data_IF_745585917521
#
_entry.id   IF_745585917521
#
_cell.length_a   1.000
_cell.length_b   1.000
_cell.length_c   1.000
_cell.angle_alpha   90.00
_cell.angle_beta   90.00
_cell.angle_gamma   90.00
#
_symmetry.space_group_name_H-M   'P 1'
#
loop_
_entity.id
_entity.type
_entity.pdbx_description
1 polymer ?
#
# COMPACT_ATOMS: atom_id res chain seq x y z
N UNK A 1 7.86 6.82 9.29
CA UNK A 1 7.85 5.63 8.02
C UNK A 1 7.08 4.61 8.86
N UNK A 2 6.32 4.17 8.17
CA UNK A 2 5.37 2.75 8.34
C UNK A 2 5.64 1.22 7.70
N UNK A 3 5.40 0.48 7.98
CA UNK A 3 5.76 -0.75 7.48
C UNK A 3 5.03 -1.88 8.40
N UNK A 4 4.37 -2.54 7.36
CA UNK A 4 3.10 -3.79 8.07
C UNK A 4 3.19 -5.20 7.23
N UNK A 5 3.08 -6.54 7.38
CA UNK A 5 2.90 -7.34 6.72
C UNK A 5 1.06 -7.69 6.99
N UNK A 6 0.99 -7.93 6.24
CA UNK A 6 -0.64 -8.48 5.91
C UNK A 6 -0.67 -9.44 4.94
N UNK A 7 -1.75 -10.45 5.02
CA UNK A 7 -2.33 -11.26 4.01
C UNK A 7 -1.32 -11.89 3.05
N UNK A 8 0.06 -12.08 3.26
CA UNK A 8 0.96 -12.43 2.48
C UNK A 8 1.96 -11.19 1.56
N UNK A 9 1.72 -10.08 1.94
CA UNK A 9 2.29 -8.89 1.40
C UNK A 9 3.34 -8.11 2.40
N UNK A 10 4.25 -6.89 2.17
CA UNK A 10 4.97 -6.06 3.02
C UNK A 10 4.39 -4.75 2.66
N UNK A 11 4.11 -3.86 3.20
CA UNK A 11 3.45 -2.55 2.92
C UNK A 11 4.40 -1.87 3.79
N UNK A 12 5.06 -0.82 2.53
CA UNK A 12 5.76 0.25 3.12
C UNK A 12 5.51 1.89 2.88
N UNK A 13 5.53 2.57 3.74
CA UNK A 13 4.87 3.91 3.40
C UNK A 13 5.68 5.07 4.47
N UNK A 14 5.81 6.28 3.92
CA UNK A 14 6.46 7.64 4.87
C UNK A 14 5.14 8.41 5.17
N UNK A 15 5.41 8.79 6.43
CA UNK A 15 4.16 9.40 7.69
C UNK A 15 4.78 10.95 7.18
N UNK A 16 5.36 11.45 6.56
CA UNK A 16 5.69 12.85 6.14
C UNK A 16 4.91 13.12 5.12
N UNK A 17 5.34 14.48 5.08
CA UNK A 17 4.14 15.27 4.46
C UNK A 17 4.19 15.91 2.79
N UNK A 18 5.00 14.82 2.36
CA UNK A 18 5.41 15.10 0.77
C UNK A 18 3.68 14.56 -0.12
N UNK A 19 3.30 15.01 -1.00
CA UNK A 19 1.87 14.67 -1.33
C UNK A 19 2.39 14.23 -3.35
N UNK A 20 2.50 13.23 -4.13
CA UNK A 20 1.03 12.21 -3.19
C UNK A 20 1.85 10.75 -2.13
N UNK A 21 0.66 11.22 -1.25
CA UNK A 21 1.13 9.87 -0.21
C UNK A 21 0.94 7.99 -0.81
N UNK A 22 1.86 7.77 -1.02
CA UNK A 22 1.69 6.19 -1.46
C UNK A 22 2.11 4.59 -0.84
N UNK A 23 2.43 4.17 -0.87
CA UNK A 23 2.61 2.84 -0.57
C UNK A 23 3.10 2.09 -1.20
N UNK A 24 4.33 1.37 -0.95
CA UNK A 24 4.99 0.23 -1.61
C UNK A 24 4.44 -1.29 -1.17
N UNK A 25 4.09 -1.81 -2.02
CA UNK A 25 3.77 -3.26 -1.78
C UNK A 25 4.65 -4.19 -2.43
N UNK A 26 5.20 -5.53 -1.17
CA UNK A 26 6.06 -6.21 -1.60
C UNK A 26 5.46 -7.52 -1.34
N UNK A 27 6.21 -8.05 -2.35
CA UNK A 27 5.57 -10.17 -2.51
C UNK A 27 6.95 -10.68 -2.32
N UNK A 28 7.15 -11.68 -1.16
CA UNK A 28 8.32 -12.61 -1.66
C UNK A 28 9.47 -11.69 -1.97
N UNK A 29 9.99 -10.42 -1.54
CA UNK A 29 10.68 -9.62 -1.56
C UNK A 29 10.90 -8.59 -2.76
N UNK A 30 9.82 -8.83 -3.44
CA UNK A 30 9.78 -8.08 -4.71
C UNK A 30 8.89 -6.96 -4.23
N UNK A 31 9.16 -5.95 -5.29
CA UNK A 31 7.84 -4.24 -5.17
C UNK A 31 7.25 -5.29 -6.04
N UNK A 32 5.76 -5.16 -6.30
CA UNK A 32 4.93 -5.69 -7.11
C UNK A 32 3.88 -4.57 -7.81
N UNK A 33 3.60 -3.60 -6.55
CA UNK A 33 2.67 -2.43 -6.92
C UNK A 33 3.06 -1.26 -5.76
N UNK A 34 3.15 0.33 -6.03
CA UNK A 34 2.96 1.65 -5.64
C UNK A 34 2.02 2.04 -6.00
N UNK A 35 0.93 2.01 -4.99
CA UNK A 35 -0.53 2.38 -4.99
C UNK A 35 -0.72 4.18 -3.81
N UNK A 36 -1.15 4.64 -4.67
CA UNK A 36 -1.90 6.23 -4.17
C UNK A 36 -2.33 6.04 -3.38
N UNK A 37 -2.35 6.69 -2.19
CA UNK A 37 -3.55 6.73 -1.33
C UNK A 37 -4.28 8.03 -0.66
N UNK A 38 -5.26 8.23 -0.16
CA UNK A 38 -6.28 7.14 0.10
C UNK A 38 -7.24 6.75 -1.38
N UNK A 39 -6.89 7.25 -2.28
CA UNK A 39 -7.62 6.80 -3.30
C UNK A 39 -7.71 5.68 -4.31
N UNK A 40 -6.55 4.76 -3.70
CA UNK A 40 -6.26 3.81 -4.19
C UNK A 40 -5.84 3.44 -5.70
N UNK A 41 -4.95 4.42 -6.04
CA UNK A 41 -4.81 4.69 -7.34
C UNK A 41 -3.61 3.80 -7.80
N UNK A 42 -3.37 3.20 -9.38
CA UNK A 42 -1.97 2.79 -9.23
C UNK A 42 -1.16 3.01 -9.90
N UNK A 43 0.06 3.68 -9.17
CA UNK A 43 1.24 3.87 -9.66
C UNK A 43 2.25 3.64 -10.70
N UNK A 44 2.59 2.17 -10.38
CA UNK A 44 3.17 1.12 -10.63
C UNK A 44 2.46 -0.02 -10.20
N UNK A 45 2.65 -1.06 -11.59
CA UNK A 45 2.45 -2.61 -11.12
C UNK A 45 1.15 -2.61 -11.21
N UNK A 46 0.24 -3.43 -10.87
CA UNK A 46 -1.00 -4.07 -10.75
C UNK A 46 -1.29 -4.19 -9.46
N UNK A 47 -2.56 -3.79 -8.76
CA UNK A 47 -3.41 -4.52 -7.70
C UNK A 47 -4.59 -5.23 -8.24
N UNK A 48 -4.17 -6.25 -7.74
CA UNK A 48 -5.35 -7.65 -7.82
C UNK A 48 -6.35 -6.89 -6.70
N UNK A 49 -7.78 -7.77 -6.74
CA UNK A 49 -8.73 -7.63 -5.81
C UNK A 49 -8.54 -7.86 -4.83
N UNK A 50 -7.42 -9.23 -3.96
CA UNK A 50 -7.36 -9.25 -2.69
C UNK A 50 -6.38 -7.83 -2.06
N UNK A 51 -5.65 -7.47 -2.91
CA UNK A 51 -4.84 -6.44 -2.83
C UNK A 51 -5.28 -4.76 -2.34
N UNK A 52 -6.48 -4.73 -2.98
CA UNK A 52 -7.46 -3.84 -3.10
C UNK A 52 -7.90 -3.93 -1.58
N UNK A 53 -8.77 -5.16 -1.19
CA UNK A 53 -9.98 -5.40 -0.40
C UNK A 53 -8.54 -4.97 1.30
N UNK A 54 -7.14 -5.83 1.25
CA UNK A 54 -6.44 -5.09 2.27
C UNK A 54 -6.62 -3.93 2.55
N UNK A 55 -5.43 -2.74 1.24
CA UNK A 55 -5.66 -1.44 1.26
C UNK A 55 -6.83 -0.62 1.85
N UNK A 56 -7.83 -0.98 1.46
CA UNK A 56 -9.31 -0.35 1.95
C UNK A 56 -9.63 -1.21 3.29
N UNK A 57 -9.13 -2.37 3.95
CA UNK A 57 -8.86 -2.53 5.54
C UNK A 57 -7.83 -1.54 6.29
N UNK A 58 -6.75 -1.09 5.88
CA UNK A 58 -5.70 -0.62 6.03
C UNK A 58 -6.06 0.87 6.76
N UNK A 59 -6.79 1.62 5.52
CA UNK A 59 -7.23 2.94 5.27
C UNK A 59 -8.63 2.95 6.06
N UNK A 60 -9.13 2.55 6.54
CA UNK A 60 -10.86 2.39 7.53
C UNK A 60 -10.43 2.21 8.58
N UNK A 61 -8.71 1.34 8.96
CA UNK A 61 -7.81 1.24 10.18
C UNK A 61 -7.70 2.70 10.40
N UNK A 62 -7.46 3.82 9.68
CA UNK A 62 -6.44 4.85 10.23
C UNK A 62 -4.47 4.55 9.83
N UNK A 63 -4.35 3.37 9.16
CA UNK A 63 -2.86 2.61 9.40
C UNK A 63 -2.41 3.52 8.00
N UNK A 64 -3.00 3.17 7.24
CA UNK A 64 -2.71 4.04 5.84
C UNK A 64 -3.62 5.61 5.83
#
# INVERSE_FOLDING_TARGET
MGRKKRGGYIFEWWMGDHTPKHVHVYKNGIQIAKIGIPNLIVLQGAMTKKLKKILQEMIKEKIL
#
